data_IF_141036628322
#
_entry.id   IF_141036628322
#
_cell.length_a   1.000
_cell.length_b   1.000
_cell.length_c   1.000
_cell.angle_alpha   90.00
_cell.angle_beta   90.00
_cell.angle_gamma   90.00
#
_symmetry.space_group_name_H-M   'P 1'
#
loop_
_entity.id
_entity.type
_entity.pdbx_description
1 polymer ?
#
# COMPACT_ATOMS: atom_id res chain seq x y z
N UNK A 1 -6.19 -12.05 -2.02
CA UNK A 1 -4.97 -11.82 -2.41
C UNK A 1 -4.46 -12.31 -3.81
N UNK A 2 -4.09 -11.56 -4.57
CA UNK A 2 -3.68 -12.03 -6.34
C UNK A 2 -1.67 -11.63 -6.21
N UNK A 3 -1.42 -11.95 -7.03
CA UNK A 3 0.32 -11.91 -7.09
C UNK A 3 0.69 -11.87 -8.59
N UNK A 4 1.21 -11.83 -9.44
CA UNK A 4 1.40 -11.76 -10.67
C UNK A 4 3.20 -11.33 -10.80
N UNK A 5 3.87 -11.63 -11.75
CA UNK A 5 5.39 -11.28 -12.26
C UNK A 5 5.13 -11.09 -13.68
N UNK A 6 6.06 -10.13 -14.17
CA UNK A 6 6.07 -10.11 -15.48
C UNK A 6 7.78 -9.91 -15.98
N UNK A 7 8.46 -10.64 -16.93
CA UNK A 7 9.31 -10.55 -17.14
C UNK A 7 10.52 -9.62 -17.85
N UNK A 8 9.18 -8.86 -18.42
CA UNK A 8 9.79 -7.45 -19.78
C UNK A 8 9.07 -5.94 -20.03
N UNK A 9 9.21 -5.60 -18.72
CA UNK A 9 10.36 -4.94 -17.92
C UNK A 9 9.97 -5.87 -16.83
N UNK A 10 10.58 -6.50 -15.87
CA UNK A 10 10.57 -7.46 -14.64
C UNK A 10 9.50 -6.43 -13.73
N UNK A 11 8.40 -6.96 -13.48
CA UNK A 11 7.89 -6.46 -12.71
C UNK A 11 7.22 -7.65 -10.93
N UNK A 12 6.70 -7.06 -10.43
CA UNK A 12 5.92 -7.98 -9.22
C UNK A 12 5.08 -7.16 -9.20
N UNK A 13 3.40 -7.41 -8.93
CA UNK A 13 2.37 -6.88 -8.82
C UNK A 13 1.45 -8.05 -7.53
N UNK A 14 1.08 -7.21 -6.79
CA UNK A 14 0.49 -8.03 -5.54
C UNK A 14 -1.14 -7.11 -5.21
N UNK A 15 -1.96 -7.93 -5.54
CA UNK A 15 -3.03 -7.47 -4.88
C UNK A 15 -4.13 -8.23 -3.41
N UNK A 16 -4.35 -6.44 -3.26
CA UNK A 16 -4.97 -7.28 -1.75
C UNK A 16 -6.73 -7.39 -1.88
N UNK A 17 -7.54 -7.70 -1.16
CA UNK A 17 -8.65 -7.26 -1.27
C UNK A 17 -9.89 -8.07 -0.27
N UNK A 18 -10.59 -7.08 0.37
CA UNK A 18 -11.10 -7.34 1.31
C UNK A 18 -12.54 -6.82 1.07
N UNK A 19 -13.71 -6.95 2.02
CA UNK A 19 -15.27 -6.46 2.22
C UNK A 19 -15.60 -5.61 3.32
N UNK A 20 -14.51 -5.06 3.95
CA UNK A 20 -14.23 -3.94 4.52
C UNK A 20 -14.63 -2.80 4.42
N UNK A 21 -15.22 -1.41 5.33
CA UNK A 21 -15.70 -0.18 4.97
C UNK A 21 -14.68 0.14 4.09
N UNK A 22 -14.57 1.13 2.78
CA UNK A 22 -13.87 1.82 1.58
C UNK A 22 -12.99 2.54 2.88
N UNK A 23 -11.77 2.14 2.75
CA UNK A 23 -10.98 2.70 2.91
C UNK A 23 -9.29 2.70 2.07
N UNK A 24 -9.25 4.10 1.93
CA UNK A 24 -7.94 4.73 1.15
C UNK A 24 -6.79 4.51 2.43
N UNK A 25 -5.66 3.39 2.32
CA UNK A 25 -4.84 3.25 2.71
C UNK A 25 -3.87 4.98 3.03
N UNK A 26 -3.75 5.33 1.54
CA UNK A 26 -2.94 6.73 1.06
C UNK A 26 -3.51 7.91 1.34
N UNK A 27 -4.84 8.34 1.72
CA UNK A 27 -5.03 9.56 1.74
C UNK A 27 -4.76 10.07 3.61
N UNK A 28 -3.93 9.31 3.89
CA UNK A 28 -3.16 9.58 5.74
C UNK A 28 -1.96 10.56 5.31
N UNK A 29 -1.81 11.42 6.01
CA UNK A 29 -0.30 12.08 6.20
C UNK A 29 0.42 11.26 6.71
N UNK A 30 1.98 11.39 6.18
CA UNK A 30 3.15 10.19 6.87
C UNK A 30 3.05 10.06 8.03
N UNK A 31 3.83 9.25 8.82
CA UNK A 31 3.94 9.21 10.29
C UNK A 31 5.32 10.27 9.78
N UNK A 32 5.79 11.02 10.86
CA UNK A 32 7.43 11.58 11.48
C UNK A 32 7.70 10.97 11.66
N UNK A 33 8.82 10.13 11.02
CA UNK A 33 10.18 9.04 10.72
C UNK A 33 11.20 9.80 11.84
N UNK A 34 11.47 11.01 12.06
CA UNK A 34 12.38 11.85 13.06
C UNK A 34 11.93 11.29 14.40
N UNK A 35 10.92 11.14 14.98
CA UNK A 35 10.71 10.99 16.10
C UNK A 35 11.01 9.78 16.61
N UNK A 36 11.00 9.50 17.84
CA UNK A 36 11.23 8.27 18.59
C UNK A 36 10.19 7.37 18.11
N UNK A 37 10.35 5.77 18.93
CA UNK A 37 9.20 5.11 18.74
C UNK A 37 8.22 5.42 19.74
N UNK A 38 8.65 6.24 20.64
CA UNK A 38 7.76 6.53 22.00
C UNK A 38 7.08 7.93 21.79
N UNK A 39 7.30 8.61 21.28
CA UNK A 39 6.91 9.88 20.88
C UNK A 39 6.01 10.13 19.68
N UNK A 40 6.00 8.67 18.62
CA UNK A 40 5.42 8.99 17.42
C UNK A 40 3.85 8.28 17.68
N UNK A 41 2.81 8.79 17.20
CA UNK A 41 1.92 8.25 16.70
C UNK A 41 1.88 7.12 16.29
N UNK A 42 0.95 6.67 17.13
CA UNK A 42 0.17 4.80 16.48
C UNK A 42 -0.71 4.78 15.15
N UNK A 43 0.14 3.79 14.99
CA UNK A 43 -0.11 3.70 12.81
C UNK A 43 0.31 4.01 11.88
N UNK A 44 0.20 4.54 10.26
CA UNK A 44 0.77 4.98 9.49
C UNK A 44 2.24 4.23 9.24
N UNK A 45 3.29 3.52 10.00
CA UNK A 45 4.49 3.04 8.80
C UNK A 45 4.58 1.90 8.26
N UNK A 46 3.77 1.39 8.18
CA UNK A 46 3.10 0.21 7.28
C UNK A 46 2.65 0.86 5.90
N UNK A 47 1.57 1.72 6.02
CA UNK A 47 1.64 2.78 4.46
C UNK A 47 2.91 3.26 4.42
N UNK A 48 3.53 4.09 4.96
CA UNK A 48 4.46 4.83 4.81
C UNK A 48 5.80 3.71 4.01
N UNK A 49 6.13 2.75 4.37
CA UNK A 49 6.61 1.57 4.15
C UNK A 49 6.29 1.35 2.51
N UNK A 50 5.23 0.99 2.37
CA UNK A 50 4.63 0.73 0.61
C UNK A 50 4.91 2.04 -0.10
N UNK A 51 4.66 2.95 0.03
CA UNK A 51 5.02 4.23 -0.38
C UNK A 51 6.15 4.58 -0.76
N UNK A 52 6.91 4.04 0.53
CA UNK A 52 9.15 4.24 0.20
C UNK A 52 9.34 3.39 -1.09
N UNK A 53 8.56 1.93 -0.45
CA UNK A 53 9.41 0.58 -1.41
C UNK A 53 8.60 0.50 -2.87
N UNK A 54 7.12 0.53 -3.02
CA UNK A 54 6.65 0.52 -4.20
C UNK A 54 7.21 1.61 -5.35
N UNK A 55 6.97 1.06 -6.40
CA UNK A 55 6.93 2.08 -7.43
C UNK A 55 5.35 2.44 -8.18
N UNK A 56 4.41 1.63 -7.77
CA UNK A 56 3.07 2.24 -7.84
C UNK A 56 2.14 1.80 -7.16
N UNK A 57 1.20 2.09 -6.71
CA UNK A 57 0.29 1.93 -5.99
C UNK A 57 -0.95 2.32 -5.74
N UNK A 58 -2.49 1.43 -6.37
CA UNK A 58 -3.37 2.08 -6.51
C UNK A 58 -4.40 1.52 -5.54
N UNK A 59 -5.25 2.04 -5.46
CA UNK A 59 -6.62 1.62 -4.43
C UNK A 59 -7.88 2.16 -5.34
N UNK A 60 -8.92 1.60 -5.24
CA UNK A 60 -10.14 1.88 -5.61
C UNK A 60 -11.12 0.66 -4.79
N UNK A 61 -12.36 0.95 -4.74
CA UNK A 61 -12.96 0.70 -3.56
C UNK A 61 -14.63 0.13 -5.07
N UNK A 62 -14.57 -0.89 -5.11
CA UNK A 62 -15.81 -1.66 -6.65
C UNK A 62 -16.16 -2.89 -6.16
N UNK A 63 -17.56 -3.26 -6.47
CA UNK A 63 -18.12 -4.42 -5.94
C UNK A 63 -18.45 -4.78 -4.43
N UNK A 64 -18.28 -3.86 -3.85
CA UNK A 64 -18.30 -3.96 -1.97
C UNK A 64 -17.18 -4.82 -1.84
N UNK A 65 -16.05 -4.41 -2.34
CA UNK A 65 -14.26 -4.76 -2.11
C UNK A 65 -13.74 -3.88 -1.99
N UNK A 66 -12.51 -3.71 -1.00
CA UNK A 66 -11.51 -2.25 -0.86
C UNK A 66 -10.43 -3.16 -2.07
N UNK A 67 -9.60 -2.61 -3.08
CA UNK A 67 -8.52 -3.01 -3.85
C UNK A 67 -7.53 -2.46 -3.54
N UNK A 68 -6.35 -3.11 -3.27
CA UNK A 68 -5.26 -2.85 -2.99
C UNK A 68 -4.18 -2.78 -3.58
N UNK A 69 -3.69 -2.68 -5.09
CA UNK A 69 -3.06 -3.03 -6.24
C UNK A 69 -1.18 -2.43 -5.34
N UNK A 70 -0.47 -2.98 -5.43
CA UNK A 70 0.95 -2.73 -5.30
C UNK A 70 1.89 -2.90 -6.38
N UNK A 71 2.70 -2.06 -6.91
CA UNK A 71 3.65 -3.08 -8.00
C UNK A 71 4.84 -2.37 -7.46
N UNK A 72 5.66 -3.29 -7.58
CA UNK A 72 7.15 -3.32 -7.85
C UNK A 72 8.27 -3.76 -8.98
N UNK A 73 8.76 -2.51 -9.68
CA UNK A 73 9.90 -2.46 -10.88
C UNK A 73 11.12 -3.00 -9.96
N UNK A 74 12.10 -3.87 -10.95
CA UNK A 74 13.17 -4.48 -10.79
C UNK A 74 14.10 -3.80 -11.60
#
# INVERSE_FOLDING_TARGET
MDCRTEPEPPSASIQFSDRGKPYDPFSRQDPDISLSAEDRAIGGLGVFMVKEMMDEVGYEYRNDQNILTLVKRF
#
